data_IF_545180872513
#
_entry.id   IF_545180872513
#
_cell.length_a   1.000
_cell.length_b   1.000
_cell.length_c   1.000
_cell.angle_alpha   90.00
_cell.angle_beta   90.00
_cell.angle_gamma   90.00
#
_symmetry.space_group_name_H-M   'P 1'
#
loop_
_entity.id
_entity.type
_entity.pdbx_description
1 polymer ?
#
# COMPACT_ATOMS: atom_id res chain seq x y z
N UNK A 1 -8.45 21.32 -27.37
CA UNK A 1 -9.32 20.42 -27.50
C UNK A 1 -10.63 20.29 -26.78
N UNK A 2 -11.33 19.76 -26.88
CA UNK A 2 -12.37 20.05 -26.27
C UNK A 2 -12.37 18.76 -24.80
N UNK A 3 -13.35 18.99 -23.80
CA UNK A 3 -12.75 17.92 -22.74
C UNK A 3 -13.52 16.60 -22.95
N UNK A 4 -14.79 16.23 -23.41
CA UNK A 4 -15.84 15.54 -23.95
C UNK A 4 -15.46 14.70 -25.08
N UNK A 5 -14.67 15.42 -26.04
CA UNK A 5 -14.48 14.61 -27.54
C UNK A 5 -12.62 13.93 -27.13
N UNK A 6 -12.04 14.02 -26.19
CA UNK A 6 -11.15 13.18 -25.66
C UNK A 6 -11.59 12.45 -24.58
N UNK A 7 -11.91 12.81 -23.85
CA UNK A 7 -12.67 11.49 -23.36
C UNK A 7 -13.82 10.24 -24.00
N UNK A 8 -14.15 10.68 -24.63
CA UNK A 8 -14.67 9.91 -25.77
C UNK A 8 -13.90 9.19 -26.75
N UNK A 9 -12.52 9.69 -26.65
CA UNK A 9 -11.70 8.47 -27.62
C UNK A 9 -10.97 7.71 -26.95
N UNK A 10 -10.33 8.31 -25.39
CA UNK A 10 -9.82 7.87 -24.77
C UNK A 10 -10.57 6.84 -24.29
N UNK A 11 -11.64 6.59 -23.89
CA UNK A 11 -12.89 5.96 -23.22
C UNK A 11 -13.00 4.57 -24.08
N UNK A 12 -12.96 4.97 -25.42
CA UNK A 12 -13.27 4.06 -26.72
C UNK A 12 -12.43 2.92 -26.81
N UNK A 13 -11.30 3.79 -26.69
CA UNK A 13 -9.74 2.90 -26.89
C UNK A 13 -9.32 2.10 -25.79
N UNK A 14 -9.75 2.61 -24.49
CA UNK A 14 -9.40 1.68 -23.03
C UNK A 14 -11.09 0.45 -23.22
N UNK A 15 -11.86 0.84 -23.61
CA UNK A 15 -13.16 0.03 -23.45
C UNK A 15 -12.55 -0.94 -24.32
N UNK A 16 -12.15 -0.75 -25.64
CA UNK A 16 -11.94 -1.80 -26.71
C UNK A 16 -10.78 -2.85 -26.12
N UNK A 17 -9.75 -2.51 -25.47
CA UNK A 17 -8.69 -3.22 -24.69
C UNK A 17 -9.11 -4.12 -23.09
N UNK A 18 -9.88 -3.26 -22.51
CA UNK A 18 -10.55 -3.78 -21.29
C UNK A 18 -11.52 -4.82 -20.95
N UNK A 19 -12.39 -4.27 -21.77
CA UNK A 19 -13.71 -4.53 -22.15
C UNK A 19 -15.17 -4.95 -21.01
N UNK A 20 -14.12 -3.96 -20.26
CA UNK A 20 -14.99 -3.98 -18.65
C UNK A 20 -15.67 -2.27 -18.54
N UNK A 21 -16.97 -1.74 -18.86
CA UNK A 21 -17.12 -0.44 -18.66
C UNK A 21 -16.44 0.28 -17.42
N UNK A 22 -16.85 -0.37 -16.04
CA UNK A 22 -16.59 0.62 -15.02
C UNK A 22 -15.69 0.99 -15.05
N UNK A 23 -14.35 -0.35 -15.08
CA UNK A 23 -12.78 -0.34 -15.04
C UNK A 23 -12.60 0.53 -16.09
N UNK A 24 -13.20 0.75 -17.41
CA UNK A 24 -12.39 1.64 -18.41
C UNK A 24 -13.16 3.12 -17.94
N UNK A 25 -14.18 3.60 -17.20
CA UNK A 25 -14.12 4.69 -16.73
C UNK A 25 -13.53 5.55 -15.57
N UNK A 26 -13.18 4.29 -14.95
CA UNK A 26 -12.15 4.58 -13.91
C UNK A 26 -10.84 5.14 -13.92
N UNK A 27 -10.69 4.41 -15.31
CA UNK A 27 -9.28 4.84 -16.02
C UNK A 27 -8.95 6.14 -16.68
N UNK A 28 -10.29 6.33 -17.35
CA UNK A 28 -10.61 7.56 -17.65
C UNK A 28 -10.15 8.68 -16.70
N UNK A 29 -10.94 8.67 -15.76
CA UNK A 29 -10.95 9.41 -14.50
C UNK A 29 -9.83 9.72 -14.17
N UNK A 30 -8.91 8.96 -13.67
CA UNK A 30 -7.75 8.89 -13.36
C UNK A 30 -6.68 9.86 -14.33
N UNK A 31 -6.61 9.52 -15.54
CA UNK A 31 -6.06 10.50 -16.60
C UNK A 31 -6.53 11.22 -16.92
N UNK A 32 -7.56 11.96 -17.04
CA UNK A 32 -8.35 13.45 -17.01
C UNK A 32 -7.40 13.88 -15.65
N UNK A 33 -8.21 13.81 -14.37
CA UNK A 33 -7.37 13.93 -13.25
C UNK A 33 -6.15 14.12 -13.26
N UNK A 34 -5.50 13.45 -13.42
CA UNK A 34 -3.23 13.06 -12.89
C UNK A 34 -2.71 13.73 -14.11
N UNK A 35 -3.45 13.54 -15.63
CA UNK A 35 -2.51 14.36 -16.46
C UNK A 35 -2.89 15.63 -17.03
N UNK A 36 -4.53 16.23 -16.96
CA UNK A 36 -4.70 16.89 -16.93
C UNK A 36 -5.65 17.94 -15.82
N UNK A 37 -5.72 18.00 -14.78
CA UNK A 37 -5.72 18.14 -13.64
C UNK A 37 -7.23 18.76 -13.93
N UNK A 38 -8.01 17.75 -14.45
CA UNK A 38 -9.74 18.05 -15.19
C UNK A 38 -10.58 17.11 -13.70
N UNK A 39 -11.52 17.68 -13.23
CA UNK A 39 -12.64 17.12 -12.32
C UNK A 39 -13.60 16.67 -13.29
N UNK A 40 -14.55 15.27 -13.26
CA UNK A 40 -15.86 15.03 -13.67
C UNK A 40 -16.28 16.02 -14.13
N UNK A 41 -16.73 17.38 -13.18
CA UNK A 41 -17.33 18.42 -13.62
C UNK A 41 -16.93 18.75 -14.81
N UNK A 42 -15.37 19.64 -14.87
CA UNK A 42 -14.64 19.99 -16.10
C UNK A 42 -14.86 19.45 -17.38
N UNK A 43 -15.23 17.63 -17.36
CA UNK A 43 -15.40 17.21 -18.54
C UNK A 43 -16.79 16.99 -19.06
N UNK A 44 -17.71 17.02 -17.86
CA UNK A 44 -19.30 17.57 -18.25
C UNK A 44 -19.47 18.82 -18.71
N UNK A 45 -18.87 19.71 -18.34
CA UNK A 45 -19.16 21.32 -18.66
C UNK A 45 -18.35 21.64 -20.25
N UNK A 46 -17.47 20.36 -20.93
CA UNK A 46 -16.48 20.46 -21.94
C UNK A 46 -15.83 21.32 -21.63
N UNK A 47 -15.04 21.89 -20.69
CA UNK A 47 -14.04 22.72 -20.97
C UNK A 47 -13.07 22.35 -21.78
N UNK A 48 -12.38 23.17 -22.28
CA UNK A 48 -11.08 23.40 -23.46
C UNK A 48 -10.08 22.74 -22.73
N UNK A 49 -9.61 21.98 -23.44
CA UNK A 49 -7.86 21.82 -23.05
C UNK A 49 -7.21 22.29 -23.73
N UNK A 50 -5.61 22.81 -22.85
CA UNK A 50 -5.00 24.06 -23.79
C UNK A 50 -3.81 23.44 -24.17
N UNK A 51 -3.19 22.03 -23.56
CA UNK A 51 -1.91 21.77 -23.84
C UNK A 51 -2.45 19.66 -24.02
N UNK A 52 -3.17 19.59 -24.89
CA UNK A 52 -3.26 18.35 -25.28
C UNK A 52 -2.01 17.35 -26.11
N UNK A 53 -0.44 17.06 -25.62
CA UNK A 53 -0.30 16.16 -26.39
C UNK A 53 -0.97 14.84 -26.76
N UNK A 54 -1.01 14.77 -28.18
CA UNK A 54 -1.60 13.54 -28.58
C UNK A 54 -0.61 12.11 -28.11
N UNK A 55 0.99 12.64 -28.77
CA UNK A 55 1.58 11.03 -28.45
C UNK A 55 2.03 10.87 -27.28
N UNK A 56 2.00 11.69 -26.25
CA UNK A 56 1.54 11.04 -24.56
C UNK A 56 0.40 10.58 -24.29
N UNK A 57 -0.77 10.87 -24.79
CA UNK A 57 -2.24 9.83 -24.95
C UNK A 57 -2.28 8.28 -25.43
N UNK A 58 -1.34 8.39 -26.82
CA UNK A 58 -1.58 7.29 -27.26
C UNK A 58 -0.20 6.09 -26.49
N UNK A 59 0.89 7.02 -26.07
CA UNK A 59 1.94 6.37 -25.14
C UNK A 59 1.19 5.71 -24.24
N UNK A 60 -0.33 6.37 -23.44
CA UNK A 60 -0.86 5.85 -22.34
C UNK A 60 -1.79 4.87 -22.35
N UNK A 61 -2.16 4.56 -23.80
CA UNK A 61 -3.25 3.80 -24.11
C UNK A 61 -1.99 2.70 -24.64
N UNK A 62 -1.25 2.93 -25.55
CA UNK A 62 -0.18 1.65 -25.95
C UNK A 62 0.25 0.85 -24.55
N UNK A 63 0.47 1.42 -23.03
CA UNK A 63 0.96 0.65 -21.61
C UNK A 63 -0.23 0.25 -21.53
N UNK A 64 -1.37 0.51 -21.66
CA UNK A 64 -2.62 -0.42 -21.18
C UNK A 64 -2.95 -1.36 -22.24
N UNK A 65 -2.48 -1.17 -23.23
CA UNK A 65 -2.27 -2.25 -24.12
C UNK A 65 -1.81 -3.38 -23.58
N UNK A 66 -0.88 -3.21 -23.24
CA UNK A 66 0.25 -4.24 -22.75
C UNK A 66 0.07 -4.66 -21.27
N UNK A 67 -1.37 -4.28 -20.56
CA UNK A 67 -1.99 -4.74 -19.39
C UNK A 67 -0.57 -3.93 -18.28
N UNK A 68 -0.01 -2.88 -18.20
CA UNK A 68 0.91 -2.27 -17.17
C UNK A 68 -0.27 -1.51 -16.46
N UNK A 69 -0.56 -1.45 -15.13
CA UNK A 69 -1.24 -0.63 -14.54
C UNK A 69 -0.90 0.57 -14.53
N UNK A 70 -2.47 0.98 -14.68
CA UNK A 70 -2.57 2.75 -14.59
C UNK A 70 -2.05 3.39 -13.53
N UNK A 71 -1.61 2.94 -12.24
CA UNK A 71 -0.92 3.74 -11.19
C UNK A 71 0.43 3.81 -11.91
N UNK A 72 1.31 2.63 -12.50
CA UNK A 72 2.71 2.84 -13.25
C UNK A 72 2.60 3.43 -14.19
N UNK A 73 1.74 3.57 -14.93
CA UNK A 73 1.69 4.13 -16.15
C UNK A 73 1.58 6.09 -15.91
N UNK A 74 1.13 6.32 -14.90
CA UNK A 74 0.80 7.60 -14.43
C UNK A 74 1.49 8.22 -13.46
N UNK A 75 2.53 7.61 -12.82
CA UNK A 75 3.79 7.12 -12.15
C UNK A 75 2.92 7.79 -10.44
N UNK A 76 1.81 7.81 -10.35
CA UNK A 76 0.95 7.72 -9.14
C UNK A 76 -0.11 7.51 -8.71
N UNK A 77 -0.33 7.36 -7.13
CA UNK A 77 -1.64 6.59 -6.60
C UNK A 77 -2.01 7.43 -5.77
N UNK A 78 -3.25 7.50 -5.39
CA UNK A 78 -3.99 8.25 -3.98
C UNK A 78 -3.96 6.99 -2.89
N UNK A 79 -3.34 7.64 -1.73
CA UNK A 79 -3.67 6.89 -0.60
C UNK A 79 -4.21 7.32 0.52
N UNK A 80 -5.63 6.72 1.00
CA UNK A 80 -6.02 8.29 2.13
C UNK A 80 -5.94 9.79 1.35
N UNK A 81 -5.58 10.55 2.14
CA UNK A 81 -5.28 12.03 1.77
C UNK A 81 -3.68 12.24 1.59
N UNK A 82 -3.31 10.88 0.82
CA UNK A 82 -2.03 10.97 0.12
C UNK A 82 -1.78 11.07 -1.42
N UNK A 83 -1.23 11.82 -2.05
CA UNK A 83 -0.63 11.29 -3.21
C UNK A 83 0.59 10.65 -2.76
N UNK A 84 0.81 9.71 -3.18
CA UNK A 84 2.17 8.58 -3.59
C UNK A 84 2.85 8.21 -5.03
N UNK A 85 4.14 8.77 -5.36
CA UNK A 85 4.72 8.35 -6.58
C UNK A 85 4.55 6.93 -6.49
N UNK A 86 4.43 6.01 -7.42
CA UNK A 86 4.62 4.50 -7.29
C UNK A 86 5.31 4.08 -8.79
N UNK A 87 6.27 3.19 -8.82
CA UNK A 87 6.56 2.68 -9.97
C UNK A 87 7.12 0.87 -9.65
N UNK A 88 7.97 0.35 -10.60
CA UNK A 88 7.64 -1.28 -10.28
C UNK A 88 8.79 -2.04 -9.22
N UNK A 89 9.09 -0.80 -8.84
CA UNK A 89 9.82 -0.82 -7.63
C UNK A 89 9.17 -1.12 -5.90
N UNK A 90 8.06 -0.58 -6.00
CA UNK A 90 7.56 -0.51 -5.01
C UNK A 90 6.09 -1.24 -5.24
N UNK A 91 5.34 -2.04 -4.80
CA UNK A 91 4.05 -2.82 -4.49
C UNK A 91 2.94 -1.21 -4.83
N UNK A 92 2.18 -1.50 -5.26
CA UNK A 92 0.75 -0.47 -5.40
C UNK A 92 0.08 -0.28 -4.38
N UNK A 93 -0.25 0.76 -3.42
CA UNK A 93 -1.07 0.67 -2.55
C UNK A 93 -2.40 0.09 -2.20
N UNK A 94 -2.97 -0.91 -1.75
CA UNK A 94 -4.18 -1.36 -1.90
C UNK A 94 -5.19 -1.10 -1.29
N UNK A 95 -6.00 -0.89 -1.65
CA UNK A 95 -7.86 -0.31 -0.88
C UNK A 95 -7.98 -0.87 0.53
N UNK A 96 -7.79 -2.20 0.91
CA UNK A 96 -7.62 -2.93 2.14
C UNK A 96 -6.68 -2.62 3.00
N UNK A 97 -5.58 -2.05 2.35
CA UNK A 97 -4.52 -1.50 3.37
C UNK A 97 -4.51 -0.48 3.58
N UNK A 98 -5.75 0.78 2.65
CA UNK A 98 -6.12 2.07 3.33
C UNK A 98 -7.12 1.93 4.10
N UNK A 99 -7.81 1.03 4.19
CA UNK A 99 -9.04 1.13 5.18
C UNK A 99 -8.76 0.42 6.04
N UNK A 100 -7.22 -0.67 6.42
CA UNK A 100 -6.90 -1.34 7.37
C UNK A 100 -6.48 -0.03 7.92
N UNK A 101 -5.49 1.18 7.72
CA UNK A 101 -5.37 2.24 8.48
C UNK A 101 -5.61 3.39 8.42
N UNK A 102 -7.19 3.49 8.07
CA UNK A 102 -8.14 4.83 8.23
C UNK A 102 -8.78 4.39 9.34
N UNK A 103 -9.27 2.55 9.77
CA UNK A 103 -9.84 2.39 10.67
C UNK A 103 -9.03 2.49 12.51
N UNK A 104 -7.42 2.04 11.71
CA UNK A 104 -6.78 1.88 13.18
C UNK A 104 -6.22 3.43 13.64
N UNK A 105 -6.54 4.57 12.44
CA UNK A 105 -5.94 5.88 12.89
C UNK A 105 -6.91 6.61 13.53
N UNK A 106 -8.65 5.90 13.51
CA UNK A 106 -9.82 6.34 14.05
C UNK A 106 -9.89 5.84 15.22
N UNK A 107 -9.71 4.47 15.37
CA UNK A 107 -9.69 3.99 16.70
C UNK A 107 -8.40 3.85 18.11
N UNK A 108 -7.32 4.64 17.63
CA UNK A 108 -6.25 4.99 18.23
C UNK A 108 -5.47 6.17 18.18
N UNK A 109 -4.68 6.50 19.31
CA UNK A 109 -4.43 7.71 19.17
C UNK A 109 -2.52 7.63 19.14
N UNK A 110 -1.90 7.18 18.40
CA UNK A 110 -0.78 7.83 18.26
C UNK A 110 0.36 8.94 18.16
N UNK A 111 -0.34 10.30 18.87
CA UNK A 111 0.65 10.98 19.12
C UNK A 111 1.82 10.67 20.45
N UNK A 112 3.18 11.38 20.20
CA UNK A 112 4.16 11.27 20.76
C UNK A 112 4.33 9.34 21.59
N UNK A 113 3.93 8.92 20.05
CA UNK A 113 4.14 7.36 20.26
C UNK A 113 5.50 6.83 19.16
N UNK A 114 6.29 5.96 19.45
CA UNK A 114 7.08 5.53 18.49
C UNK A 114 6.61 4.38 17.87
N UNK A 115 6.68 4.85 16.38
CA UNK A 115 5.52 4.06 15.36
C UNK A 115 6.80 3.14 14.41
N UNK A 116 6.43 1.92 14.55
CA UNK A 116 7.28 0.88 13.13
C UNK A 116 6.41 0.38 12.22
N UNK A 117 7.05 0.94 11.19
CA UNK A 117 6.06 0.34 9.80
C UNK A 117 7.88 -0.71 8.87
N UNK A 118 6.83 -1.89 9.15
CA UNK A 118 7.59 -2.94 9.02
C UNK A 118 7.53 -3.34 7.37
N UNK A 119 8.38 -3.54 6.50
CA UNK A 119 8.36 -4.05 4.99
C UNK A 119 7.18 -2.97 4.28
N UNK A 120 7.88 -1.16 4.26
CA UNK A 120 7.02 -0.25 4.05
C UNK A 120 6.97 0.29 2.62
N UNK A 121 7.60 -0.38 1.54
CA UNK A 121 7.28 -0.54 0.25
C UNK A 121 6.93 1.37 0.00
N UNK A 122 6.05 1.76 -0.78
CA UNK A 122 5.62 3.08 -0.84
C UNK A 122 6.04 3.70 -0.03
N UNK A 123 6.66 3.32 1.13
CA UNK A 123 6.11 3.95 2.47
C UNK A 123 4.57 4.92 2.94
N UNK A 124 3.14 4.21 2.27
CA UNK A 124 2.19 4.89 2.46
C UNK A 124 1.40 4.54 3.50
N UNK A 125 2.25 3.47 4.49
CA UNK A 125 1.47 3.36 5.88
C UNK A 125 2.29 4.50 6.84
N UNK A 126 3.39 4.88 6.81
CA UNK A 126 4.14 5.60 7.57
C UNK A 126 3.61 6.74 7.66
N UNK A 127 3.74 7.08 6.04
CA UNK A 127 3.28 8.38 5.51
C UNK A 127 1.73 9.15 6.25
N UNK A 128 0.89 7.89 6.13
CA UNK A 128 -0.50 8.01 6.56
C UNK A 128 -0.61 8.38 7.58
N UNK A 129 0.04 7.48 8.56
CA UNK A 129 0.29 7.28 10.18
C UNK A 129 0.58 8.79 10.65
N UNK A 130 2.04 9.40 9.56
CA UNK A 130 2.92 10.62 10.67
C UNK A 130 1.49 11.80 10.21
N UNK A 131 0.63 12.11 9.34
CA UNK A 131 -0.25 13.10 8.85
C UNK A 131 -1.45 12.99 9.60
N UNK A 132 -2.04 11.83 9.79
CA UNK A 132 -2.64 11.75 10.91
C UNK A 132 -2.21 11.80 12.64
N UNK A 133 -1.00 11.78 13.12
CA UNK A 133 -0.20 11.53 14.25
C UNK A 133 1.04 12.82 14.10
N UNK A 134 0.85 13.94 13.87
CA UNK A 134 2.13 15.08 13.48
C UNK A 134 2.68 14.42 14.52
N UNK A 135 2.88 14.27 15.47
CA UNK A 135 3.63 14.05 17.02
C UNK A 135 4.05 12.55 17.09
N UNK A 136 3.83 12.06 16.55
CA UNK A 136 3.94 10.34 15.91
C UNK A 136 5.82 10.68 15.87
N UNK A 137 6.54 9.85 16.50
CA UNK A 137 7.81 9.67 15.66
C UNK A 137 7.62 8.30 14.86
N UNK A 138 7.56 8.07 13.71
CA UNK A 138 7.69 7.29 12.57
C UNK A 138 8.96 6.94 12.48
N UNK A 139 9.38 5.49 12.60
CA UNK A 139 10.54 4.71 11.55
C UNK A 139 9.54 3.86 10.45
N UNK A 140 10.44 3.64 9.42
CA UNK A 140 10.03 2.93 8.62
C UNK A 140 11.09 2.11 7.60
N UNK A 141 10.85 0.74 7.79
CA UNK A 141 11.90 -0.25 7.00
C UNK A 141 11.67 -0.65 6.20
N UNK A 142 12.51 -1.08 5.13
CA UNK A 142 12.33 -2.06 4.17
C UNK A 142 13.63 -2.74 3.39
N UNK A 143 13.53 -3.52 2.92
CA UNK A 143 14.79 -4.70 2.22
C UNK A 143 15.51 -3.85 1.22
N UNK A 144 14.34 -3.38 0.41
CA UNK A 144 14.63 -2.58 -1.20
C UNK A 144 15.27 -1.32 -0.85
N UNK A 145 16.77 -0.75 -1.20
CA UNK A 145 16.63 0.19 -0.91
C UNK A 145 16.10 1.45 -2.20
N UNK A 146 15.81 0.49 -3.33
CA UNK A 146 14.61 1.17 -4.20
C UNK A 146 13.52 1.69 -3.81
N UNK A 147 12.88 0.67 -2.92
CA UNK A 147 11.47 1.35 -2.31
C UNK A 147 11.83 1.95 -1.53
N UNK A 148 12.85 2.29 -0.45
CA UNK A 148 13.23 3.32 0.07
C UNK A 148 13.48 4.79 -0.09
N UNK A 149 14.26 4.53 -1.57
CA UNK A 149 14.11 5.95 -2.53
C UNK A 149 12.41 6.70 -3.08
N UNK A 150 12.16 5.60 -3.07
CA UNK A 150 10.65 5.81 -3.55
C UNK A 150 9.84 6.15 -2.43
N UNK A 151 9.95 5.78 -1.13
CA UNK A 151 9.29 6.00 0.50
C UNK A 151 9.54 7.59 0.57
N UNK A 152 10.65 7.64 0.29
CA UNK A 152 11.20 9.24 0.88
C UNK A 152 10.84 10.62 0.12
N UNK A 153 10.82 10.00 -1.28
CA UNK A 153 10.34 10.91 -1.99
C UNK A 153 8.92 11.06 -1.60
N UNK A 154 8.26 10.40 -1.38
CA UNK A 154 6.56 10.22 -0.87
C UNK A 154 6.45 11.05 0.41
N UNK A 155 7.49 10.73 0.90
CA UNK A 155 7.62 11.37 2.50
C UNK A 155 7.82 13.23 2.36
N UNK A 156 8.76 13.39 1.48
CA UNK A 156 8.89 14.88 0.78
C UNK A 156 7.91 15.23 0.57
N UNK A 157 6.96 14.49 -0.64
CA UNK A 157 5.78 15.18 -1.30
C UNK A 157 4.80 15.30 -0.43
N UNK A 158 4.35 14.74 0.61
CA UNK A 158 3.73 14.89 1.83
C UNK A 158 4.19 15.92 2.73
N UNK A 159 4.82 16.52 2.61
CA UNK A 159 5.51 17.44 4.02
C UNK A 159 5.41 16.82 5.29
N UNK A 160 5.94 15.13 5.12
CA UNK A 160 5.97 14.35 6.19
C UNK A 160 7.60 14.35 6.94
N UNK A 161 8.13 13.87 7.81
CA UNK A 161 9.41 13.53 8.14
C UNK A 161 9.53 12.22 9.03
N UNK A 162 10.05 11.51 8.28
CA UNK A 162 10.01 9.86 8.64
C UNK A 162 11.15 9.69 8.58
N UNK A 163 11.87 8.78 9.54
CA UNK A 163 13.13 7.83 9.61
C UNK A 163 12.97 6.51 8.43
N UNK A 164 13.67 6.64 7.54
CA UNK A 164 13.98 5.31 6.83
C UNK A 164 15.21 4.79 7.32
N UNK A 165 15.23 3.42 7.28
CA UNK A 165 16.58 2.34 7.15
C UNK A 165 16.24 1.39 6.13
N UNK A 166 17.00 1.12 5.55
CA UNK A 166 17.56 -0.33 4.97
C UNK A 166 17.55 -1.48 5.88
N UNK A 167 16.39 -2.20 5.70
CA UNK A 167 16.81 -3.88 7.13
C UNK A 167 16.14 -4.92 6.53
N UNK A 168 16.60 -5.96 6.66
CA UNK A 168 15.96 -7.42 6.22
C UNK A 168 15.58 -7.66 7.67
N UNK A 169 14.29 -7.79 7.79
CA UNK A 169 13.53 -8.38 8.80
C UNK A 169 13.91 -9.59 9.49
N UNK A 170 14.77 -10.35 8.76
CA UNK A 170 15.28 -11.82 9.04
C UNK A 170 16.84 -11.61 9.37
N UNK A 171 17.48 -10.42 9.48
CA UNK A 171 18.52 -10.27 10.01
C UNK A 171 18.80 -10.49 11.74
N UNK A 172 19.77 -10.73 11.89
CA UNK A 172 20.25 -11.15 13.76
C UNK A 172 19.88 -9.74 13.90
N UNK A 173 20.40 -8.61 13.43
CA UNK A 173 20.70 -7.05 13.88
C UNK A 173 19.29 -6.18 13.42
N UNK A 174 18.25 -6.37 13.89
CA UNK A 174 17.06 -5.64 13.44
C UNK A 174 17.58 -4.34 14.76
N UNK A 175 17.20 -3.37 13.85
CA UNK A 175 16.88 -1.84 14.49
C UNK A 175 17.55 -1.99 15.86
N UNK A 176 18.76 -0.74 15.69
CA UNK A 176 19.03 -0.18 17.43
C UNK A 176 18.09 0.35 17.74
N UNK A 177 16.86 0.19 17.60
CA UNK A 177 15.80 1.42 18.40
C UNK A 177 14.88 0.15 19.29
N UNK A 178 15.29 0.15 20.50
CA UNK A 178 14.36 -0.03 21.63
C UNK A 178 13.50 0.68 22.14
N UNK A 179 12.40 0.59 21.80
CA UNK A 179 11.13 1.77 22.65
C UNK A 179 10.08 1.69 21.18
N UNK A 180 9.25 0.92 20.37
CA UNK A 180 8.69 0.71 20.12
C UNK A 180 7.04 0.93 20.84
N UNK A 181 6.49 1.53 20.26
CA UNK A 181 4.89 1.53 20.62
C UNK A 181 4.03 0.56 19.84
N UNK A 182 4.29 0.98 19.06
CA UNK A 182 3.33 0.52 17.82
C UNK A 182 4.25 -0.14 16.29
N UNK A 183 3.35 -0.98 16.19
CA UNK A 183 3.98 -1.78 14.99
C UNK A 183 2.58 -1.76 14.30
N UNK A 184 3.18 -1.88 12.46
CA UNK A 184 2.29 -1.54 11.53
C UNK A 184 3.17 -2.58 10.53
N UNK A 185 2.13 -3.53 9.61
CA UNK A 185 2.75 -3.76 8.97
C UNK A 185 2.11 -4.81 7.67
N UNK A 186 2.04 -4.25 6.29
CA UNK A 186 1.65 -5.32 5.45
C UNK A 186 3.11 -5.74 4.66
N UNK A 187 2.82 -7.14 5.50
CA UNK A 187 4.17 -7.67 4.81
C UNK A 187 4.04 -8.78 3.78
N UNK A 188 4.74 -9.09 2.73
CA UNK A 188 4.64 -10.31 1.74
C UNK A 188 3.87 -11.72 2.37
N UNK A 189 2.84 -12.32 2.17
CA UNK A 189 1.96 -13.03 2.43
C UNK A 189 0.94 -13.91 1.24
N UNK A 190 1.41 -13.51 0.07
CA UNK A 190 0.79 -14.41 -0.80
C UNK A 190 1.77 -15.78 -1.51
N UNK A 191 0.76 -17.00 -1.12
CA UNK A 191 1.64 -18.04 -0.92
C UNK A 191 1.66 -18.00 -3.25
N UNK A 192 3.15 -18.52 -3.37
CA UNK A 192 3.54 -18.77 -4.40
C UNK A 192 2.74 -19.22 -5.51
N UNK A 193 1.75 -20.60 -4.79
CA UNK A 193 0.75 -21.13 -5.58
C UNK A 193 -0.28 -20.51 -5.92
N UNK A 194 -0.62 -19.18 -5.37
CA UNK A 194 -1.71 -18.44 -5.57
C UNK A 194 -1.48 -17.22 -6.88
N UNK A 195 -0.50 -17.79 -7.20
CA UNK A 195 0.44 -16.81 -8.88
C UNK A 195 -0.96 -17.26 -10.07
N UNK A 196 -1.48 -18.57 -9.89
CA UNK A 196 -2.11 -19.03 -11.25
C UNK A 196 -3.60 -18.33 -10.86
N UNK A 197 -4.23 -17.61 -9.89
CA UNK A 197 -5.34 -16.95 -9.79
C UNK A 197 -5.27 -15.42 -9.76
N UNK A 198 -3.71 -15.12 -9.79
CA UNK A 198 -3.45 -13.71 -10.34
C UNK A 198 -3.50 -12.99 -11.54
N UNK A 199 -3.83 -11.41 -11.29
CA UNK A 199 -3.47 -11.16 -12.91
C UNK A 199 -2.81 -11.12 -13.34
N UNK A 200 -2.53 -11.17 -14.80
CA UNK A 200 -1.07 -10.77 -15.78
C UNK A 200 -0.48 -9.42 -15.10
N UNK A 201 -1.23 -8.58 -14.87
CA UNK A 201 -0.86 -7.37 -14.44
C UNK A 201 0.22 -7.02 -13.58
N UNK A 202 -0.39 -8.16 -12.40
CA UNK A 202 0.16 -8.12 -10.70
C UNK A 202 1.61 -8.61 -11.28
N UNK A 203 1.48 -9.62 -11.34
CA UNK A 203 2.77 -10.92 -12.40
C UNK A 203 3.71 -10.40 -12.72
N UNK A 204 3.21 -9.75 -13.89
CA UNK A 204 4.16 -8.84 -14.62
C UNK A 204 5.18 -7.66 -14.50
N UNK A 205 4.10 -6.88 -14.08
CA UNK A 205 4.48 -5.29 -13.46
C UNK A 205 5.01 -4.97 -11.82
N UNK A 206 4.66 -5.82 -10.45
CA UNK A 206 4.78 -5.42 -9.41
C UNK A 206 6.20 -6.42 -8.87
N UNK A 207 6.55 -5.63 -7.92
CA UNK A 207 7.63 -6.77 -7.20
C UNK A 207 7.60 -8.50 -6.69
N UNK A 208 7.89 -9.25 -6.87
CA UNK A 208 7.73 -10.05 -6.58
C UNK A 208 7.92 -10.34 -4.89
N UNK A 209 9.28 -9.44 -4.51
CA UNK A 209 9.75 -9.54 -3.08
C UNK A 209 8.58 -9.07 -2.42
N UNK A 210 7.85 -8.18 -2.98
CA UNK A 210 7.08 -7.88 -2.16
C UNK A 210 5.26 -8.49 -2.04
N UNK A 211 5.32 -9.16 -2.95
CA UNK A 211 3.79 -10.17 -3.07
C UNK A 211 3.90 -11.79 -2.13
N UNK A 212 5.32 -12.45 -2.68
CA UNK A 212 5.30 -13.54 -2.65
C UNK A 212 6.15 -14.20 -1.09
N UNK A 213 5.42 -15.48 -0.78
CA UNK A 213 6.43 -15.91 0.61
C UNK A 213 6.37 -18.09 -0.10
N UNK A 214 6.73 -18.65 0.06
CA UNK A 214 6.89 -20.01 -0.22
C UNK A 214 5.53 -20.68 0.45
N UNK A 215 5.18 -21.66 -0.23
CA UNK A 215 4.31 -22.21 -0.45
C UNK A 215 4.52 -22.94 0.91
N UNK A 216 5.55 -23.71 1.21
CA UNK A 216 5.77 -24.54 2.23
C UNK A 216 5.84 -23.36 3.97
N UNK A 217 6.18 -22.43 3.99
CA UNK A 217 6.44 -21.26 5.20
C UNK A 217 5.63 -20.15 4.90
N UNK A 218 3.78 -20.24 4.78
CA UNK A 218 3.58 -19.18 4.35
C UNK A 218 2.73 -17.62 5.52
N UNK A 219 4.04 -18.22 6.78
CA UNK A 219 3.92 -17.70 7.95
C UNK A 219 4.82 -17.42 8.52
N UNK A 220 5.88 -17.29 7.26
CA UNK A 220 7.53 -16.95 7.82
C UNK A 220 7.46 -15.03 7.94
N UNK A 221 6.66 -13.78 7.86
CA UNK A 221 7.47 -12.91 8.30
C UNK A 221 6.28 -12.49 9.27
N UNK A 222 4.90 -13.22 9.65
CA UNK A 222 4.01 -13.18 11.28
C UNK A 222 5.14 -13.44 12.29
N UNK A 223 5.86 -15.17 12.05
CA UNK A 223 6.55 -15.57 12.95
C UNK A 223 8.23 -14.72 12.94
N UNK A 224 8.46 -13.83 12.25
CA UNK A 224 9.70 -13.72 12.37
C UNK A 224 9.18 -11.90 13.34
N UNK A 225 8.11 -11.46 12.68
CA UNK A 225 7.24 -9.97 13.58
C UNK A 225 7.48 -10.96 15.30
N UNK A 226 6.63 -12.11 15.17
CA UNK A 226 6.33 -12.09 16.91
C UNK A 226 8.05 -12.09 17.32
N UNK A 227 8.85 -12.92 16.85
CA UNK A 227 10.19 -13.22 17.40
C UNK A 227 11.08 -11.82 18.13
N UNK A 228 10.75 -10.92 16.92
CA UNK A 228 11.64 -9.94 17.73
C UNK A 228 10.61 -8.77 18.66
N UNK A 229 9.58 -8.96 18.62
CA UNK A 229 8.66 -8.14 19.69
C UNK A 229 9.18 -7.89 20.88
N UNK A 230 10.02 -9.04 21.95
CA UNK A 230 10.77 -8.88 23.15
C UNK A 230 11.64 -8.07 23.06
N UNK A 231 12.23 -7.67 21.83
CA UNK A 231 13.62 -7.08 21.83
C UNK A 231 13.41 -5.64 21.24
N UNK A 232 11.83 -5.39 20.84
CA UNK A 232 11.69 -3.93 20.24
C UNK A 232 10.47 -3.48 20.57
N UNK A 233 9.08 -4.10 20.96
CA UNK A 233 8.29 -3.62 21.75
C UNK A 233 8.28 -3.13 23.51
N UNK A 234 7.65 -1.86 23.77
CA UNK A 234 7.13 -1.52 24.64
C UNK A 234 6.18 -2.24 25.00
N UNK A 235 6.15 -2.24 26.92
CA UNK A 235 4.92 -3.29 27.37
C UNK A 235 3.67 -2.00 26.79
N UNK A 236 2.56 -2.75 27.13
CA UNK A 236 1.08 -2.35 26.23
C UNK A 236 0.97 -1.44 25.09
N UNK A 237 2.29 -2.36 24.20
CA UNK A 237 2.67 -1.88 22.86
C UNK A 237 1.69 -2.70 22.27
N UNK A 238 0.98 -2.34 20.63
CA UNK A 238 0.31 -2.78 20.00
C UNK A 238 1.19 -3.49 18.44
N UNK A 239 0.58 -4.08 17.92
CA UNK A 239 1.05 -4.70 16.61
C UNK A 239 -0.08 -4.67 15.33
N UNK A 240 -0.60 -4.20 14.32
CA UNK A 240 -1.23 -4.19 13.39
C UNK A 240 -0.67 -5.14 12.14
N UNK A 241 -1.00 -6.12 11.65
CA UNK A 241 -0.59 -6.75 10.37
C UNK A 241 -1.55 -7.04 9.49
N UNK A 242 -1.33 -6.63 8.35
CA UNK A 242 -2.13 -6.94 6.91
C UNK A 242 -2.07 -8.70 7.08
N UNK A 243 -2.96 -9.13 6.65
CA UNK A 243 -2.78 -11.32 6.65
C UNK A 243 -3.94 -11.71 5.45
N UNK A 244 -3.00 -12.65 5.13
CA UNK A 244 -3.88 -13.69 3.99
C UNK A 244 -5.39 -14.16 4.38
N UNK A 245 -6.20 -14.04 3.91
CA UNK A 245 -7.42 -14.42 4.18
C UNK A 245 -7.29 -15.89 4.56
N UNK A 246 -6.98 -17.09 3.99
CA UNK A 246 -6.63 -18.23 4.16
C UNK A 246 -5.89 -18.94 4.93
N UNK A 247 -5.17 -18.00 5.91
CA UNK A 247 -4.15 -17.83 7.01
C UNK A 247 -4.73 -17.75 8.05
N UNK A 248 -5.72 -16.93 8.20
CA UNK A 248 -6.30 -16.17 9.06
C UNK A 248 -6.36 -16.64 10.58
N UNK A 249 -6.64 -18.16 10.77
CA UNK A 249 -6.93 -18.98 11.98
C UNK A 249 -5.38 -19.22 12.11
N UNK A 250 -4.17 -19.62 11.94
CA UNK A 250 -3.18 -19.74 11.54
C UNK A 250 -2.32 -18.50 11.81
N UNK A 251 -2.48 -17.04 11.86
CA UNK A 251 -1.80 -16.36 12.35
C UNK A 251 -2.81 -15.97 13.31
N UNK A 252 -3.92 -15.81 13.33
CA UNK A 252 -4.56 -15.92 14.83
C UNK A 252 -3.92 -16.61 16.31
N UNK A 253 -3.68 -17.69 16.03
CA UNK A 253 -2.98 -19.09 16.88
C UNK A 253 -1.47 -18.28 17.35
N UNK A 254 -0.80 -17.83 16.36
CA UNK A 254 0.44 -17.01 16.34
C UNK A 254 0.44 -16.32 17.52
N UNK A 255 -0.02 -15.32 16.99
CA UNK A 255 -0.68 -14.61 17.95
C UNK A 255 -0.74 -14.75 18.96
N UNK A 256 -1.58 -15.46 19.57
CA UNK A 256 -2.42 -15.95 20.88
C UNK A 256 -1.59 -16.87 21.76
N UNK A 257 0.00 -17.08 21.05
CA UNK A 257 0.57 -17.86 21.96
C UNK A 257 2.16 -16.53 22.62
N UNK A 258 1.61 -15.61 22.27
CA UNK A 258 2.13 -14.18 22.85
C UNK A 258 1.46 -13.37 23.79
N UNK A 259 1.34 -12.82 24.72
CA UNK A 259 0.65 -12.28 26.02
C UNK A 259 0.48 -10.96 25.51
N UNK A 260 -0.39 -10.71 24.75
CA UNK A 260 -1.28 -9.79 24.69
C UNK A 260 -2.82 -9.55 25.27
N UNK A 261 -2.99 -8.34 25.83
CA UNK A 261 -4.59 -8.26 26.26
C UNK A 261 -5.63 -8.42 25.39
N UNK A 262 -5.27 -8.27 24.05
CA UNK A 262 -6.22 -8.60 23.23
C UNK A 262 -5.64 -8.87 21.88
N UNK A 263 -6.15 -9.65 21.03
CA UNK A 263 -6.30 -10.18 19.99
C UNK A 263 -7.25 -10.10 18.99
N UNK A 264 -7.40 -9.61 18.26
CA UNK A 264 -8.81 -9.92 17.58
C UNK A 264 -8.10 -9.51 15.63
N UNK A 265 -8.69 -10.67 14.78
CA UNK A 265 -8.81 -10.57 13.53
C UNK A 265 -9.78 -9.23 12.94
N UNK A 266 -9.81 -8.69 12.07
CA UNK A 266 -10.47 -7.80 11.60
C UNK A 266 -10.63 -7.99 10.23
N UNK A 267 -11.77 -7.57 9.93
CA UNK A 267 -12.78 -7.41 8.54
C UNK A 267 -12.84 -6.61 7.61
N UNK A 268 -12.25 -6.73 6.62
CA UNK A 268 -12.63 -5.88 4.99
C UNK A 268 -14.14 -5.61 5.15
N UNK A 269 -14.85 -4.29 3.89
CA UNK A 269 -15.91 -3.56 3.87
C UNK A 269 -16.64 -4.79 3.13
N UNK A 270 -15.91 -5.96 2.73
CA UNK A 270 -16.22 -6.89 1.92
C UNK A 270 -16.49 -8.19 2.93
N UNK A 271 -16.36 -8.10 3.73
CA UNK A 271 -16.57 -9.31 5.47
C UNK A 271 -15.12 -10.45 5.16
N UNK A 272 -14.00 -9.83 4.35
CA UNK A 272 -13.17 -11.00 4.38
C UNK A 272 -11.90 -10.46 5.47
N UNK A 273 -11.57 -11.59 6.13
CA UNK A 273 -10.77 -11.11 7.21
C UNK A 273 -8.95 -10.52 6.36
N UNK A 274 -8.99 -9.22 7.28
CA UNK A 274 -8.06 -8.93 6.52
C UNK A 274 -6.73 -7.85 7.36
N UNK A 275 -6.94 -7.83 8.36
CA UNK A 275 -5.85 -7.38 9.44
C UNK A 275 -5.77 -8.28 10.55
N UNK A 276 -4.90 -8.02 11.46
CA UNK A 276 -4.70 -8.70 12.99
C UNK A 276 -4.26 -7.37 13.60
N UNK A 277 -5.09 -7.07 14.44
CA UNK A 277 -4.49 -6.00 16.07
C UNK A 277 -4.38 -7.25 17.17
N UNK A 278 -2.92 -6.83 18.07
CA UNK A 278 -2.80 -7.40 18.91
C UNK A 278 -2.21 -6.04 19.94
N UNK A 279 -3.14 -6.16 20.88
CA UNK A 279 -2.92 -5.02 22.25
C UNK A 279 -2.54 -5.00 23.33
N UNK A 280 -1.81 -4.22 23.90
CA UNK A 280 -1.11 -4.43 25.17
C UNK A 280 -0.49 -5.52 25.61
N UNK A 281 0.65 -5.92 24.90
CA UNK A 281 1.86 -6.41 25.03
C UNK A 281 2.59 -6.82 26.38
N UNK A 282 2.75 -7.47 27.08
CA UNK A 282 3.14 -8.18 28.46
C UNK A 282 4.61 -8.01 28.58
#
# INVERSE_FOLDING_TARGET
MQAQDLYDYIFKSILSIIQDKRESEGICKLIFTKVFNFSEIDIFLNKNIKNFDKDKIDNIISRIKKKEPIQYILGVCDFLDCELFVNENVLIPRQETQEMIYRICHENNFNNKNVLDLCCGSGCIAIAVKKYFPQANVVAVDISEKALEVAKKNAFKNNVEINFYRCDIFSKNILKTNNIDVIISNPPYVCEKEKENMGENILKYEPESALFVKNDNPLIFYKRILEILPKILNSHGAVFCEINEAFANEVMSLFHNITFKEVKINKDINDKNRWISAIGYE
#
